data_IF_534444876382
#
_entry.id   IF_534444876382
#
_cell.length_a   1.000
_cell.length_b   1.000
_cell.length_c   1.000
_cell.angle_alpha   90.00
_cell.angle_beta   90.00
_cell.angle_gamma   90.00
#
_symmetry.space_group_name_H-M   'P 1'
#
loop_
_entity.id
_entity.type
_entity.pdbx_description
1 polymer ?
#
# COMPACT_ATOMS: atom_id res chain seq x y z
N UNK A 1 0.04 6.20 -2.89
CA UNK A 1 -0.74 4.43 -2.42
C UNK A 1 -0.70 4.89 -0.79
N UNK A 2 -1.99 4.88 -0.30
CA UNK A 2 -1.78 4.88 1.08
C UNK A 2 -0.81 3.57 1.20
N UNK A 3 -0.20 4.04 2.81
CA UNK A 3 0.46 2.55 2.99
C UNK A 3 -1.10 1.44 3.23
N UNK A 4 -0.50 0.51 2.20
CA UNK A 4 -1.83 -0.78 2.33
C UNK A 4 -1.03 -2.21 2.52
N UNK A 5 -1.71 -2.71 3.45
CA UNK A 5 -1.13 -4.15 4.04
C UNK A 5 -1.72 -5.08 2.93
N UNK A 6 -1.25 -5.93 2.42
CA UNK A 6 -1.55 -6.73 1.33
C UNK A 6 -1.68 -8.40 2.20
N UNK A 7 -2.84 -9.27 2.63
CA UNK A 7 -2.62 -10.40 2.75
C UNK A 7 -2.70 -11.44 1.91
N UNK A 8 -1.87 -12.41 1.82
CA UNK A 8 -1.57 -13.65 0.73
C UNK A 8 -1.84 -15.14 1.88
N UNK A 9 -2.78 -15.89 1.04
CA UNK A 9 -2.70 -16.92 1.31
C UNK A 9 -1.25 -17.77 1.87
N UNK A 10 -1.08 -18.15 3.21
CA UNK A 10 0.56 -18.64 3.41
C UNK A 10 0.59 -20.10 2.70
N UNK A 11 0.03 -21.20 2.42
CA UNK A 11 -0.66 -21.83 1.61
C UNK A 11 -0.47 -22.12 -0.25
N UNK A 12 -0.29 -21.17 -0.66
CA UNK A 12 -0.33 -20.96 -1.90
C UNK A 12 0.80 -21.52 -2.44
N UNK A 13 0.46 -22.60 -3.24
CA UNK A 13 1.60 -23.41 -3.99
C UNK A 13 1.58 -23.30 -5.21
N UNK A 14 2.26 -22.43 -6.33
CA UNK A 14 2.11 -22.39 -7.67
C UNK A 14 2.45 -24.10 -8.41
N UNK A 15 0.45 -24.30 -8.65
CA UNK A 15 0.64 -25.42 -9.44
C UNK A 15 0.42 -25.89 -10.80
N UNK A 16 0.75 -24.67 -11.60
CA UNK A 16 0.49 -24.29 -12.51
C UNK A 16 -1.02 -24.29 -13.76
N UNK A 17 -1.66 -24.31 -12.62
CA UNK A 17 -3.70 -24.59 -12.82
C UNK A 17 -4.48 -23.65 -12.06
N UNK A 18 -3.65 -22.16 -12.26
CA UNK A 18 -5.23 -21.00 -11.56
C UNK A 18 -4.64 -19.95 -13.02
N UNK A 19 -5.04 -20.61 -13.71
CA UNK A 19 -5.65 -19.40 -14.99
C UNK A 19 -7.06 -18.77 -14.15
N UNK A 20 -7.07 -17.84 -13.25
CA UNK A 20 -8.45 -17.96 -12.49
C UNK A 20 -8.75 -16.62 -13.78
N UNK A 21 -9.67 -16.77 -14.99
CA UNK A 21 -9.90 -15.61 -15.69
C UNK A 21 -10.43 -14.26 -15.31
N UNK A 22 -10.33 -13.74 -13.90
CA UNK A 22 -11.22 -13.06 -13.28
C UNK A 22 -10.29 -11.97 -12.38
N UNK A 23 -9.52 -12.99 -12.13
CA UNK A 23 -8.12 -12.49 -10.86
C UNK A 23 -7.22 -11.26 -11.31
N UNK A 24 -7.32 -10.95 -12.62
CA UNK A 24 -5.99 -10.10 -13.55
C UNK A 24 -6.81 -8.79 -13.19
N UNK A 25 -7.93 -8.26 -13.29
CA UNK A 25 -8.60 -7.31 -12.88
C UNK A 25 -8.38 -6.68 -11.43
N UNK A 26 -8.23 -5.26 -11.49
CA UNK A 26 -8.32 -4.56 -9.67
C UNK A 26 -9.73 -5.09 -9.26
N UNK A 27 -10.26 -4.71 -9.56
CA UNK A 27 -11.92 -4.98 -9.75
C UNK A 27 -11.90 -6.89 -8.27
N UNK A 28 -11.06 -7.83 -8.85
CA UNK A 28 -10.72 -9.05 -7.79
C UNK A 28 -10.50 -8.60 -6.58
N UNK A 29 -9.66 -7.31 -6.11
CA UNK A 29 -8.61 -6.89 -5.56
C UNK A 29 -9.99 -6.38 -4.12
N UNK A 30 -10.24 -7.27 -2.94
CA UNK A 30 -11.29 -7.29 -1.98
C UNK A 30 -10.34 -6.27 -0.58
N UNK A 31 -10.61 -5.18 -0.70
CA UNK A 31 -10.42 -4.07 0.59
C UNK A 31 -11.75 -4.38 1.52
N UNK A 32 -10.84 -5.08 2.83
CA UNK A 32 -11.49 -5.11 3.89
C UNK A 32 -12.46 -4.25 4.19
N UNK A 33 -11.98 -2.80 3.90
CA UNK A 33 -12.65 -1.82 4.78
C UNK A 33 -14.19 -1.78 3.99
N UNK A 34 -13.99 -2.19 2.66
CA UNK A 34 -15.28 -1.85 1.83
C UNK A 34 -16.41 -3.22 1.86
N UNK A 35 -15.96 -4.21 2.44
CA UNK A 35 -16.68 -5.28 2.56
C UNK A 35 -18.28 -5.10 3.75
N UNK A 36 -18.91 -6.06 3.13
CA UNK A 36 -20.49 -5.99 4.21
C UNK A 36 -19.39 -6.97 5.53
N UNK A 37 -20.22 -6.70 6.15
CA UNK A 37 -20.15 -8.06 7.79
C UNK A 37 -20.25 -9.36 6.70
N UNK A 38 -21.42 -9.50 6.40
CA UNK A 38 -21.31 -10.61 5.78
C UNK A 38 -20.60 -11.43 4.71
N UNK A 39 -19.99 -10.45 4.08
CA UNK A 39 -18.69 -10.85 3.12
C UNK A 39 -17.53 -10.92 4.24
N UNK A 40 -17.13 -10.19 4.72
CA UNK A 40 -16.34 -10.37 6.23
C UNK A 40 -16.29 -11.99 7.02
N UNK A 41 -17.56 -12.31 7.19
CA UNK A 41 -17.87 -13.35 7.80
C UNK A 41 -17.30 -14.62 6.97
N UNK A 42 -17.00 -14.60 5.59
CA UNK A 42 -16.57 -15.46 4.43
C UNK A 42 -15.25 -15.78 4.88
N UNK A 43 -15.08 -17.34 5.16
CA UNK A 43 -13.70 -17.97 4.70
C UNK A 43 -12.73 -17.28 4.01
N UNK A 44 -11.33 -16.99 4.21
CA UNK A 44 -10.56 -16.46 3.24
C UNK A 44 -10.27 -18.04 2.50
N UNK A 45 -10.58 -17.98 0.93
CA UNK A 45 -10.29 -18.98 0.33
C UNK A 45 -8.99 -19.55 -0.02
N UNK A 46 -8.62 -20.48 -0.13
CA UNK A 46 -7.06 -20.74 -0.66
C UNK A 46 -6.76 -20.09 -2.02
N UNK A 47 -5.68 -19.14 -2.00
CA UNK A 47 -5.66 -18.77 -3.17
C UNK A 47 -6.18 -17.12 -3.27
N UNK A 48 -6.69 -16.02 -1.69
CA UNK A 48 -7.55 -14.58 -2.32
C UNK A 48 -6.10 -13.90 -1.52
N UNK A 49 -5.73 -12.82 -2.69
CA UNK A 49 -4.72 -12.00 -2.18
C UNK A 49 -6.20 -10.79 -1.57
N UNK A 50 -5.90 -10.03 -0.75
CA UNK A 50 -7.12 -9.27 0.12
C UNK A 50 -6.39 -8.10 0.56
N UNK A 51 -7.03 -6.78 0.30
CA UNK A 51 -5.90 -5.23 1.01
C UNK A 51 -6.72 -5.01 1.44
N UNK A 52 -6.09 -4.21 2.43
CA UNK A 52 -6.64 -3.68 3.65
C UNK A 52 -5.42 -2.30 4.17
N UNK A 53 -6.27 -1.47 4.82
CA UNK A 53 -5.64 0.05 5.09
C UNK A 53 -6.30 -0.10 6.96
N UNK A 54 -6.42 -0.94 7.48
CA UNK A 54 -6.62 -1.18 8.56
C UNK A 54 -5.70 -1.21 9.64
N UNK A 55 -5.87 -0.32 10.59
CA UNK A 55 -4.45 -0.64 11.39
C UNK A 55 -4.49 -1.92 12.36
N UNK A 56 -2.93 -2.29 12.61
CA UNK A 56 -2.56 -3.35 12.81
C UNK A 56 -3.56 -4.27 14.23
N UNK A 57 -3.91 -3.19 15.12
CA UNK A 57 -4.45 -3.43 16.26
C UNK A 57 -6.27 -3.91 16.33
N UNK A 58 -6.42 -3.42 15.22
CA UNK A 58 -7.81 -3.66 14.51
C UNK A 58 -8.43 -4.81 13.71
N UNK A 59 -7.08 -5.28 13.06
CA UNK A 59 -6.94 -6.69 12.50
C UNK A 59 -7.49 -7.57 13.37
N UNK A 60 -7.98 -8.92 13.09
CA UNK A 60 -8.19 -10.26 13.77
C UNK A 60 -6.54 -10.70 14.50
N UNK A 61 -6.16 -10.88 15.73
CA UNK A 61 -5.23 -11.13 15.67
C UNK A 61 -4.59 -12.72 15.76
N UNK A 62 -4.41 -12.90 14.22
CA UNK A 62 -4.12 -14.76 14.03
C UNK A 62 -4.27 -14.28 12.42
N UNK A 63 -4.38 -12.96 11.28
CA UNK A 63 -4.19 -12.85 10.44
C UNK A 63 -2.85 -14.07 9.45
N UNK A 64 -1.71 -12.78 10.33
CA UNK A 64 -0.58 -13.24 10.28
C UNK A 64 0.08 -14.82 10.92
N UNK A 65 -0.62 -15.67 11.34
CA UNK A 65 -0.41 -16.64 11.98
C UNK A 65 -0.52 -17.85 10.50
N UNK A 66 -2.01 -17.54 9.54
CA UNK A 66 -1.78 -18.62 8.82
C UNK A 66 -1.51 -17.80 7.39
N UNK A 67 -0.89 -16.48 6.99
CA UNK A 67 -0.99 -15.35 6.18
C UNK A 67 0.23 -15.04 6.08
N UNK A 68 0.55 -14.69 4.94
CA UNK A 68 1.94 -13.71 4.55
C UNK A 68 0.51 -12.49 4.06
N UNK A 69 2.00 -12.01 5.04
CA UNK A 69 1.73 -9.74 4.90
C UNK A 69 2.47 -9.28 4.29
N UNK A 70 2.21 -8.82 3.60
CA UNK A 70 3.45 -7.55 2.73
C UNK A 70 2.83 -6.31 3.18
N UNK A 71 3.43 -5.42 4.24
CA UNK A 71 3.41 -4.18 4.81
C UNK A 71 3.89 -3.38 3.57
N UNK A 72 3.12 -2.36 3.18
CA UNK A 72 4.01 -1.46 2.50
C UNK A 72 4.11 0.15 3.21
N UNK A 73 4.72 0.45 3.33
CA UNK A 73 5.26 1.66 3.84
C UNK A 73 5.56 2.87 3.11
N UNK A 74 5.46 4.18 3.12
CA UNK A 74 6.07 5.43 1.86
C UNK A 74 6.29 6.87 3.23
N UNK A 75 6.86 7.55 2.41
CA UNK A 75 7.51 8.70 2.76
C UNK A 75 6.01 9.32 3.24
N UNK A 76 6.22 9.48 4.24
CA UNK A 76 4.58 10.52 4.98
C UNK A 76 4.03 11.62 3.95
N UNK A 77 5.17 12.86 3.82
CA UNK A 77 4.77 13.94 3.45
C UNK A 77 4.20 13.53 1.84
N UNK A 78 4.68 12.47 1.10
CA UNK A 78 4.15 11.92 0.09
C UNK A 78 2.91 11.18 -0.52
N UNK A 79 2.85 10.47 0.96
CA UNK A 79 1.61 9.89 1.20
C UNK A 79 0.16 10.89 1.44
N UNK A 80 0.85 12.11 2.08
CA UNK A 80 -0.27 13.31 2.51
C UNK A 80 -0.78 13.76 1.73
N UNK A 81 0.39 14.00 0.56
CA UNK A 81 0.06 14.25 -1.05
C UNK A 81 -1.01 13.96 -1.82
N UNK A 82 -0.42 12.22 -1.76
CA UNK A 82 -1.47 11.72 -2.37
C UNK A 82 -2.64 11.34 -1.97
N UNK A 83 -2.96 11.32 -0.36
CA UNK A 83 -3.59 11.08 -0.05
C UNK A 83 -5.37 12.09 0.00
N UNK A 84 -4.47 13.56 -0.33
CA UNK A 84 -5.16 14.70 -0.48
C UNK A 84 -6.08 14.60 -1.65
N UNK A 85 -5.02 14.43 -2.60
CA UNK A 85 -5.63 14.02 -3.85
C UNK A 85 -6.63 12.92 -4.37
N UNK A 86 -6.34 11.86 -3.89
CA UNK A 86 -7.05 10.65 -3.98
C UNK A 86 -8.87 11.31 -3.07
N UNK A 87 -8.65 12.09 -2.22
CA UNK A 87 -10.16 11.97 -1.73
C UNK A 87 -10.70 13.01 -2.44
N UNK A 88 -10.12 14.41 -2.35
CA UNK A 88 -10.50 15.74 -3.29
C UNK A 88 -11.09 14.67 -4.65
N UNK A 89 -10.38 14.39 -5.85
CA UNK A 89 -10.79 13.44 -6.56
C UNK A 89 -12.11 12.51 -6.91
N UNK A 90 -12.27 12.20 -5.69
CA UNK A 90 -13.38 11.28 -4.83
C UNK A 90 -14.72 11.90 -4.75
N UNK A 91 -14.43 12.86 -4.78
CA UNK A 91 -15.49 14.52 -4.51
C UNK A 91 -15.35 14.50 -2.56
N UNK A 92 -14.86 14.03 -2.21
CA UNK A 92 -14.69 14.11 -0.60
C UNK A 92 -14.52 15.71 -0.24
N UNK A 93 -15.06 16.39 0.83
CA UNK A 93 -14.78 17.61 1.54
C UNK A 93 -13.84 17.52 2.23
N UNK A 94 -12.14 17.67 1.38
CA UNK A 94 -10.94 17.57 2.52
C UNK A 94 -10.58 19.18 2.65
N UNK A 95 -11.12 20.37 2.24
CA UNK A 95 -10.81 21.46 2.90
C UNK A 95 -9.39 22.08 1.51
N UNK A 96 -8.94 22.59 1.66
CA UNK A 96 -7.62 23.33 1.19
C UNK A 96 -6.34 21.91 1.77
N UNK A 97 -5.15 22.64 1.20
CA UNK A 97 -4.26 21.21 1.19
C UNK A 97 -3.68 21.73 2.67
N UNK A 98 -3.37 22.62 3.09
CA UNK A 98 -2.79 23.46 4.64
C UNK A 98 -3.88 22.60 5.83
N UNK A 99 -5.38 22.82 5.51
CA UNK A 99 -6.39 22.22 6.54
C UNK A 99 -5.80 20.79 6.68
N UNK A 100 -6.13 20.40 5.32
CA UNK A 100 -5.76 18.98 5.13
C UNK A 100 -4.45 18.17 5.94
N UNK A 101 -3.16 18.75 5.84
CA UNK A 101 -2.27 18.66 6.05
C UNK A 101 -1.91 18.51 7.29
N UNK A 102 -2.91 19.51 8.17
CA UNK A 102 -2.81 19.57 9.56
C UNK A 102 -3.51 18.92 10.32
N UNK A 103 -4.58 18.33 9.61
CA UNK A 103 -5.49 17.09 10.20
C UNK A 103 -4.84 15.60 9.72
N UNK A 104 -4.05 15.59 8.77
CA UNK A 104 -2.96 14.40 8.00
C UNK A 104 -2.14 14.26 9.60
N UNK A 105 -1.64 15.36 10.11
CA UNK A 105 -0.37 15.40 11.14
C UNK A 105 -1.38 15.11 12.63
N UNK A 106 -2.04 15.70 12.88
CA UNK A 106 -3.12 15.06 13.99
C UNK A 106 -3.94 13.54 14.40
N UNK A 107 -3.80 12.96 13.02
CA UNK A 107 -4.44 11.78 12.72
C UNK A 107 -5.76 11.63 12.20
N UNK A 108 -6.32 12.81 12.30
CA UNK A 108 -8.16 12.92 12.02
C UNK A 108 -8.28 12.73 10.37
N UNK A 109 -7.62 11.62 9.84
CA UNK A 109 -8.49 11.27 8.62
C UNK A 109 -8.62 9.91 8.31
N UNK A 110 -9.72 9.35 7.41
CA UNK A 110 -10.03 8.16 7.87
C UNK A 110 -8.75 6.73 7.72
N UNK A 111 -8.81 5.98 8.84
CA UNK A 111 -8.12 4.65 9.66
C UNK A 111 -6.93 5.88 10.02
N UNK A 112 -7.23 6.84 10.80
CA UNK A 112 -6.59 7.39 11.76
C UNK A 112 -5.18 7.81 11.27
N UNK A 113 -3.55 8.36 12.52
CA UNK A 113 -2.88 8.43 12.37
C UNK A 113 -2.03 7.61 11.57
N UNK A 114 -1.28 8.15 10.74
CA UNK A 114 -0.30 7.90 10.13
C UNK A 114 0.90 7.43 11.11
N UNK A 115 1.27 8.13 11.65
CA UNK A 115 2.75 7.37 12.74
C UNK A 115 1.89 6.28 13.77
N UNK A 116 0.80 6.39 14.13
CA UNK A 116 0.69 5.49 14.99
C UNK A 116 0.78 3.99 14.66
N UNK A 117 -0.20 4.08 12.59
CA UNK A 117 -0.37 2.96 12.56
C UNK A 117 0.69 2.27 12.13
N UNK A 118 1.91 2.90 11.41
CA UNK A 118 3.54 2.25 10.93
C UNK A 118 4.33 2.20 12.08
N UNK A 119 4.32 2.83 13.32
CA UNK A 119 4.55 2.44 14.71
C UNK A 119 4.09 1.23 15.02
N UNK A 120 2.72 0.71 15.10
CA UNK A 120 2.23 -0.57 15.32
C UNK A 120 2.56 -1.42 14.89
N UNK A 121 2.38 -1.73 13.82
CA UNK A 121 3.14 -2.78 12.66
C UNK A 121 4.88 -3.18 13.01
N UNK A 122 5.69 -1.39 12.66
CA UNK A 122 6.74 -1.92 13.03
C UNK A 122 7.24 -2.74 14.32
N UNK A 123 6.73 -2.02 15.40
CA UNK A 123 7.25 -2.41 16.82
C UNK A 123 6.58 -4.12 17.05
N UNK A 124 5.62 -4.08 16.69
CA UNK A 124 5.22 -5.56 16.97
C UNK A 124 5.45 -6.96 15.59
N UNK A 125 5.64 -6.76 14.43
CA UNK A 125 5.68 -7.39 13.21
C UNK A 125 6.90 -7.60 12.61
N UNK A 126 7.80 -6.95 12.96
CA UNK A 126 9.57 -6.67 12.25
C UNK A 126 10.36 -7.84 11.99
N UNK A 127 9.92 -8.63 13.30
CA UNK A 127 10.73 -9.87 13.39
C UNK A 127 9.48 -11.02 13.10
N UNK A 128 8.57 -10.63 12.56
CA UNK A 128 7.45 -11.63 11.92
C UNK A 128 8.06 -12.43 10.74
N UNK A 129 8.25 -13.57 10.36
CA UNK A 129 8.74 -14.57 9.40
C UNK A 129 7.46 -14.00 8.36
N UNK A 130 6.20 -13.97 8.92
CA UNK A 130 5.23 -14.12 7.72
C UNK A 130 4.89 -12.57 7.33
N UNK A 131 5.59 -11.58 8.10
CA UNK A 131 5.33 -9.96 7.28
C UNK A 131 6.57 -9.36 6.93
N UNK A 132 6.17 -8.95 5.60
CA UNK A 132 7.33 -8.29 5.12
C UNK A 132 7.21 -6.60 4.78
N UNK A 133 8.34 -5.93 5.19
CA UNK A 133 8.03 -4.92 5.22
C UNK A 133 8.46 -4.46 4.09
N UNK A 134 8.02 -3.66 2.83
CA UNK A 134 8.35 -3.12 1.82
C UNK A 134 8.11 -1.50 1.86
N UNK A 135 9.39 -0.67 1.16
CA UNK A 135 9.22 0.69 1.24
C UNK A 135 9.04 0.57 -0.15
N UNK A 136 8.04 2.01 -0.39
CA UNK A 136 7.68 2.49 -1.66
C UNK A 136 9.15 2.72 -2.89
N UNK A 137 9.66 3.67 -1.78
CA UNK A 137 10.94 4.36 -2.12
C UNK A 137 11.77 3.48 -3.32
N UNK A 138 12.23 2.26 -1.88
CA UNK A 138 13.16 1.17 -2.50
C UNK A 138 12.54 0.16 -4.24
N UNK A 139 10.95 0.13 -3.98
CA UNK A 139 10.30 -0.83 -5.29
C UNK A 139 10.35 0.34 -6.36
N UNK A 140 10.90 1.35 -6.44
CA UNK A 140 10.96 2.54 -7.28
C UNK A 140 12.25 2.50 -7.96
N UNK A 141 13.41 2.43 -6.86
CA UNK A 141 14.80 2.60 -7.07
C UNK A 141 15.44 0.91 -7.32
N UNK A 142 14.70 0.25 -6.67
CA UNK A 142 15.60 -0.91 -7.07
C UNK A 142 14.36 -1.97 -7.31
N UNK A 143 13.76 -1.57 -8.44
CA UNK A 143 12.31 -2.87 -8.88
C UNK A 143 12.68 -4.29 -9.10
N UNK A 144 13.88 -4.62 -9.87
CA UNK A 144 14.20 -5.97 -9.94
C UNK A 144 14.68 -6.57 -8.57
N UNK A 145 15.54 -5.98 -7.52
CA UNK A 145 15.35 -6.69 -5.86
C UNK A 145 14.57 -6.69 -5.32
N UNK A 146 13.77 -5.30 -5.47
CA UNK A 146 12.18 -5.91 -4.63
C UNK A 146 10.97 -6.83 -5.36
N UNK A 147 11.20 -7.51 -6.32
CA UNK A 147 10.47 -8.32 -7.29
C UNK A 147 10.92 -9.61 -6.62
N UNK A 148 12.66 -9.55 -6.46
CA UNK A 148 12.50 -11.11 -5.80
C UNK A 148 12.47 -11.45 -4.76
N UNK A 149 12.81 -10.11 -3.99
CA UNK A 149 12.72 -10.00 -2.25
C UNK A 149 10.94 -10.89 -2.27
N UNK A 150 10.13 -9.84 -2.85
CA UNK A 150 8.73 -10.47 -2.59
C UNK A 150 8.23 -11.76 -3.32
N UNK A 151 8.93 -12.48 -4.49
CA UNK A 151 8.52 -14.20 -4.89
C UNK A 151 9.33 -14.94 -3.92
N UNK A 152 10.36 -14.37 -3.58
CA UNK A 152 11.04 -15.09 -2.21
C UNK A 152 10.36 -15.44 -0.49
N UNK A 153 9.50 -14.19 -0.48
CA UNK A 153 9.22 -13.81 0.70
C UNK A 153 7.59 -14.95 0.33
N UNK A 154 7.09 -14.69 -0.88
CA UNK A 154 6.04 -15.99 -1.00
C UNK A 154 6.12 -16.77 -1.31
N UNK A 155 7.28 -17.38 -1.31
CA UNK A 155 7.60 -18.92 -1.40
C UNK A 155 7.36 -19.58 -2.71
N UNK A 156 7.23 -18.63 -3.70
CA UNK A 156 7.42 -18.86 -5.35
C UNK A 156 8.32 -19.40 -5.98
N UNK A 157 9.20 -20.80 -5.13
CA UNK A 157 10.70 -21.39 -5.84
C UNK A 157 10.61 -21.41 -7.10
N UNK A 158 9.44 -22.23 -7.58
CA UNK A 158 9.09 -22.63 -8.83
C UNK A 158 8.47 -22.02 -10.01
N UNK A 159 8.95 -20.63 -10.02
CA UNK A 159 8.98 -19.77 -10.66
C UNK A 159 10.42 -19.49 -11.95
N UNK A 160 10.18 -19.47 -12.95
CA UNK A 160 11.77 -19.33 -13.56
C UNK A 160 12.52 -17.80 -13.19
N UNK A 161 13.56 -17.59 -13.11
CA UNK A 161 14.35 -16.77 -12.53
C UNK A 161 15.81 -16.49 -13.56
N UNK A 162 15.18 -17.04 -14.85
CA UNK A 162 15.22 -15.93 -16.02
C UNK A 162 15.38 -14.38 -16.43
N UNK A 163 15.89 -13.69 -17.18
CA UNK A 163 16.18 -12.47 -17.16
C UNK A 163 14.91 -11.74 -17.70
N UNK A 164 14.17 -12.38 -18.51
CA UNK A 164 12.81 -12.37 -19.21
C UNK A 164 11.87 -12.23 -18.96
N UNK A 165 11.82 -13.65 -17.71
CA UNK A 165 10.44 -13.84 -17.00
C UNK A 165 10.23 -12.17 -15.79
N UNK A 166 11.52 -11.68 -15.17
CA UNK A 166 11.73 -10.64 -14.53
C UNK A 166 11.33 -9.47 -15.07
N UNK A 167 11.72 -9.31 -16.45
CA UNK A 167 11.15 -8.18 -17.30
C UNK A 167 10.11 -7.80 -17.77
N UNK A 168 9.44 -8.92 -17.99
CA UNK A 168 7.91 -9.13 -18.03
C UNK A 168 6.98 -8.82 -17.22
N UNK A 169 7.61 -9.33 -15.91
CA UNK A 169 7.03 -8.93 -14.71
C UNK A 169 6.88 -7.50 -14.30
N UNK A 170 8.16 -6.67 -14.71
CA UNK A 170 8.45 -5.28 -14.59
C UNK A 170 7.81 -4.73 -15.31
N UNK A 171 7.83 -4.84 -16.76
CA UNK A 171 6.73 -4.55 -17.72
C UNK A 171 4.91 -4.10 -17.30
N UNK A 172 4.71 -5.16 -16.45
CA UNK A 172 3.25 -5.64 -16.98
C UNK A 172 2.95 -4.75 -15.43
N UNK A 173 4.15 -4.86 -14.20
CA UNK A 173 3.83 -4.06 -13.20
C UNK A 173 3.85 -2.54 -13.05
N UNK A 174 5.02 -1.98 -13.99
CA UNK A 174 5.04 -0.74 -14.30
C UNK A 174 3.65 0.04 -14.24
N UNK A 175 3.99 1.91 -13.50
CA UNK A 175 3.04 2.49 -13.20
C UNK A 175 2.07 2.71 -14.83
N UNK A 176 2.89 2.91 -15.90
CA UNK A 176 2.60 3.36 -17.06
C UNK A 176 1.21 1.90 -17.27
N UNK A 177 2.07 0.89 -17.39
CA UNK A 177 0.92 -0.50 -18.00
C UNK A 177 0.41 -0.44 -16.61
N UNK A 178 -0.04 -0.71 -15.24
CA UNK A 178 -0.99 -0.55 -14.37
C UNK A 178 -1.86 0.45 -14.81
N UNK A 179 -1.44 1.57 -14.86
CA UNK A 179 -2.37 2.82 -15.06
C UNK A 179 -3.43 3.22 -16.58
N UNK A 180 -2.79 2.12 -17.23
CA UNK A 180 -3.61 1.84 -18.49
C UNK A 180 -4.72 1.06 -18.58
N UNK A 181 -4.03 -0.44 -18.12
CA UNK A 181 -4.70 -1.63 -17.65
C UNK A 181 -6.00 -1.59 -16.51
N UNK A 182 -5.50 -0.76 -16.09
CA UNK A 182 -6.55 -1.22 -14.58
C UNK A 182 -6.94 0.28 -13.96
N UNK A 183 -6.78 1.75 -14.47
CA UNK A 183 -7.15 2.88 -14.10
C UNK A 183 -8.53 2.91 -14.47
N UNK A 184 -9.04 2.45 -15.79
CA UNK A 184 -10.47 2.94 -16.21
C UNK A 184 -11.31 1.50 -15.30
N UNK A 185 -11.18 0.73 -14.59
CA UNK A 185 -11.95 -0.30 -13.81
C UNK A 185 -11.88 0.25 -12.38
N UNK A 186 -10.79 0.68 -11.87
CA UNK A 186 -10.50 1.42 -10.53
C UNK A 186 -11.31 2.91 -10.31
N UNK A 187 -10.93 3.28 -11.53
CA UNK A 187 -11.45 5.21 -11.53
C UNK A 187 -13.33 5.22 -10.79
N UNK A 188 -13.42 4.09 -12.11
CA UNK A 188 -15.32 4.04 -11.92
C UNK A 188 -15.72 2.83 -10.67
N UNK A 189 -15.10 2.11 -10.25
CA UNK A 189 -15.18 1.16 -9.11
C UNK A 189 -15.38 2.03 -7.84
N UNK A 190 -14.24 2.97 -7.36
CA UNK A 190 -13.91 3.95 -6.62
C UNK A 190 -14.41 5.30 -6.87
N UNK A 191 -15.37 4.97 -7.97
CA UNK A 191 -16.81 6.82 -8.16
C UNK A 191 -15.40 8.07 -8.18
N UNK A 192 -14.32 8.50 -8.78
CA UNK A 192 -13.92 9.39 -9.22
C UNK A 192 -14.55 10.07 -9.99
N UNK A 193 -14.98 11.13 -9.56
CA UNK A 193 -15.00 12.61 -9.85
C UNK A 193 -14.55 13.17 -11.17
N UNK A 194 -13.12 13.56 -10.51
CA UNK A 194 -12.43 14.32 -11.15
C UNK A 194 -11.07 13.78 -11.18
N UNK A 195 -10.20 13.91 -11.72
CA UNK A 195 -8.48 13.10 -11.76
C UNK A 195 -9.09 11.97 -11.92
N UNK A 196 -7.82 10.81 -11.36
CA UNK A 196 -7.69 9.64 -11.62
C UNK A 196 -6.62 9.00 -10.21
N UNK A 197 -7.47 7.33 -10.06
CA UNK A 197 -6.70 6.80 -9.17
C UNK A 197 -5.11 6.66 -9.31
N UNK A 198 -4.41 6.29 -10.56
CA UNK A 198 -3.01 6.69 -10.79
C UNK A 198 -2.62 8.22 -11.28
N UNK A 199 -2.07 8.83 -10.44
CA UNK A 199 -1.56 10.17 -10.50
C UNK A 199 -0.27 10.31 -10.88
N UNK A 200 0.82 10.45 -10.28
CA UNK A 200 2.21 10.19 -11.22
C UNK A 200 3.20 9.42 -10.80
N UNK A 201 2.99 8.97 -9.51
CA UNK A 201 3.77 7.30 -9.41
C UNK A 201 5.13 7.50 -9.23
N UNK A 202 5.84 8.59 -8.72
CA UNK A 202 7.26 9.21 -8.41
C UNK A 202 6.97 9.51 -6.78
N UNK A 203 8.47 9.59 -6.62
CA UNK A 203 8.97 10.23 -5.25
C UNK A 203 9.04 11.18 -4.98
N UNK A 204 8.88 11.87 -3.84
CA UNK A 204 9.41 13.66 -3.96
C UNK A 204 8.57 14.56 -4.49
N UNK A 205 7.56 13.97 -4.76
CA UNK A 205 6.08 15.05 -5.20
C UNK A 205 5.71 16.09 -3.97
N UNK A 206 6.22 15.72 -2.89
CA UNK A 206 5.75 16.61 -1.73
C UNK A 206 6.37 17.72 -1.76
N UNK A 207 7.78 17.95 -2.54
CA UNK A 207 8.29 18.93 -3.21
C UNK A 207 7.60 19.99 -3.54
N UNK A 208 6.81 19.52 -4.54
CA UNK A 208 5.98 20.57 -5.13
C UNK A 208 4.62 21.14 -4.40
N UNK A 209 4.15 20.57 -3.24
CA UNK A 209 3.26 21.00 -2.64
C UNK A 209 3.24 21.79 -1.38
N UNK A 210 4.24 20.96 -0.75
CA UNK A 210 4.67 21.31 0.76
C UNK A 210 5.61 22.84 0.63
N UNK A 211 4.97 24.04 1.40
CA UNK A 211 5.82 25.22 1.69
C UNK A 211 6.93 24.72 2.21
N UNK A 212 7.69 25.97 2.62
CA UNK A 212 8.91 25.55 3.61
C UNK A 212 8.94 25.55 4.78
N UNK A 213 7.88 26.83 5.04
CA UNK A 213 7.21 26.39 6.52
C UNK A 213 6.28 25.41 6.82
N UNK A 214 5.29 24.34 5.83
CA UNK A 214 4.45 23.72 6.44
C UNK A 214 6.05 22.08 6.19
N UNK A 215 6.82 21.96 5.49
CA UNK A 215 7.67 20.79 5.62
C UNK A 215 8.47 21.36 6.62
N UNK A 216 9.18 22.42 7.65
CA UNK A 216 9.49 21.93 8.61
C UNK A 216 8.65 21.94 9.93
N UNK A 217 7.48 22.48 9.90
CA UNK A 217 6.66 21.77 10.82
C UNK A 217 6.12 20.56 11.00
N UNK A 218 6.04 19.92 9.72
CA UNK A 218 6.16 18.40 9.31
C UNK A 218 7.42 17.87 9.82
N UNK A 219 8.59 18.35 9.72
CA UNK A 219 9.47 17.71 9.95
C UNK A 219 9.44 17.75 11.87
N UNK A 220 9.27 18.91 12.56
CA UNK A 220 8.94 18.63 13.71
C UNK A 220 8.42 17.54 14.05
N UNK A 221 7.40 17.70 13.90
CA UNK A 221 6.06 16.55 14.16
C UNK A 221 6.41 15.18 14.00
N UNK A 222 6.91 14.98 12.88
CA UNK A 222 7.79 13.53 12.13
C UNK A 222 8.74 12.86 13.42
N UNK A 223 9.96 14.50 13.75
CA UNK A 223 10.76 13.61 14.62
C UNK A 223 10.21 13.81 16.23
N UNK A 224 9.45 13.98 16.45
CA UNK A 224 8.07 14.13 17.36
C UNK A 224 7.83 12.40 17.94
N UNK A 225 6.96 11.97 17.20
CA UNK A 225 5.98 11.31 16.68
C UNK A 225 6.72 10.04 16.77
N UNK A 226 7.51 10.19 15.45
CA UNK A 226 9.01 8.62 15.49
C UNK A 226 9.93 8.35 16.33
N UNK A 227 10.27 9.39 17.41
CA UNK A 227 11.16 9.87 18.16
C UNK A 227 11.42 8.02 18.62
N UNK A 228 12.76 7.55 18.56
CA UNK A 228 13.06 6.25 18.82
C UNK A 228 12.41 5.60 17.75
N UNK A 229 11.89 5.59 16.73
CA UNK A 229 11.74 4.43 15.61
C UNK A 229 12.60 4.10 14.34
N UNK A 230 13.20 3.14 14.38
CA UNK A 230 14.20 2.57 13.49
C UNK A 230 14.02 2.16 12.09
N UNK A 231 12.06 2.27 12.05
CA UNK A 231 12.27 2.25 10.42
C UNK A 231 12.35 3.09 9.87
N UNK A 232 13.14 2.59 8.42
CA UNK A 232 13.63 3.11 7.78
C UNK A 232 13.03 3.67 6.19
N UNK A 233 12.87 5.04 6.78
CA UNK A 233 11.74 6.28 6.19
C UNK A 233 12.96 6.54 4.93
N UNK A 234 12.47 6.71 3.54
CA UNK A 234 13.60 7.74 2.57
C UNK A 234 12.24 8.56 2.40
N UNK A 235 13.12 10.35 2.66
CA UNK A 235 12.73 11.29 2.21
C UNK A 235 12.66 11.74 1.24
N UNK A 236 14.25 10.74 0.39
CA UNK A 236 14.85 11.16 -0.86
C UNK A 236 14.64 9.78 -1.76
#
# INVERSE_FOLDING_TARGET
MKTVSILVDANRKYNGDVDIPDFDSVSSWLFLEELEREQLLMPIRPSMVVTTHIPRGLLPVKIWKNNKVIHTFRNPKDTAVSLYFYQRDRGFCVGDFEQFLQRFMDGELAYGSWFDKELDWWTHERQNPNVLFMSYEDRLKAPEESTWTLIEFLGLSNLPRDTDFLQDILQRTSFESTKETDGPAINKAFNFQTGNFFRKGHVGDWKNFLTVKQNEEFDKVYCNKMKGSDIPIQFE
#
